data_IF_284680171574
#
_entry.id   IF_284680171574
#
_cell.length_a   1.000
_cell.length_b   1.000
_cell.length_c   1.000
_cell.angle_alpha   90.00
_cell.angle_beta   90.00
_cell.angle_gamma   90.00
#
_symmetry.space_group_name_H-M   'P 1'
#
loop_
_entity.id
_entity.type
_entity.pdbx_description
1 polymer ?
#
# COMPACT_ATOMS: atom_id res chain seq x y z
N UNK A 1 9.89 -7.75 -24.12
CA UNK A 1 10.13 -7.73 -23.52
C UNK A 1 9.55 -6.39 -22.49
N UNK A 2 10.38 -5.04 -22.67
CA UNK A 2 9.83 -4.17 -22.17
C UNK A 2 8.44 -3.84 -21.73
N UNK A 3 7.15 -4.64 -22.36
CA UNK A 3 6.30 -4.15 -21.68
C UNK A 3 5.69 -5.33 -21.15
N UNK A 4 6.41 -6.04 -21.48
CA UNK A 4 6.04 -7.28 -20.10
C UNK A 4 6.42 -7.26 -18.72
N UNK A 5 8.02 -6.88 -18.44
CA UNK A 5 8.21 -5.93 -17.17
C UNK A 5 7.49 -5.13 -17.27
N UNK A 6 7.20 -3.84 -17.48
CA UNK A 6 6.17 -3.22 -17.27
C UNK A 6 4.74 -3.25 -16.63
N UNK A 7 4.10 -4.77 -17.68
CA UNK A 7 2.77 -5.49 -17.00
C UNK A 7 2.96 -5.66 -15.73
N UNK A 8 4.39 -6.90 -15.86
CA UNK A 8 4.44 -7.29 -14.06
C UNK A 8 4.90 -6.01 -12.78
N UNK A 9 5.71 -5.38 -13.12
CA UNK A 9 5.97 -4.38 -12.40
C UNK A 9 4.10 -3.76 -11.90
N UNK A 10 3.67 -3.20 -13.19
CA UNK A 10 2.13 -2.36 -12.63
C UNK A 10 1.13 -4.15 -12.02
N UNK A 11 1.34 -5.03 -12.45
CA UNK A 11 0.70 -6.32 -11.26
C UNK A 11 0.90 -6.04 -10.04
N UNK A 12 2.06 -6.40 -9.32
CA UNK A 12 2.69 -6.27 -8.21
C UNK A 12 2.51 -4.74 -7.64
N UNK A 13 2.41 -4.01 -8.18
CA UNK A 13 2.06 -2.47 -7.61
C UNK A 13 0.36 -2.28 -7.21
N UNK A 14 -0.01 -2.83 -7.93
CA UNK A 14 -1.65 -3.30 -7.97
C UNK A 14 -2.13 -4.27 -6.84
N UNK A 15 -1.26 -5.03 -7.05
CA UNK A 15 -1.37 -6.07 -5.64
C UNK A 15 -1.38 -5.17 -3.94
N UNK A 16 0.08 -4.46 -4.22
CA UNK A 16 -0.04 -4.28 -2.94
C UNK A 16 -0.85 -3.17 -2.29
N UNK A 17 -1.22 -2.03 -3.57
CA UNK A 17 -2.19 -1.14 -3.32
C UNK A 17 -3.27 -1.95 -2.55
N UNK A 18 -4.12 -3.13 -3.22
CA UNK A 18 -5.35 -4.00 -2.62
C UNK A 18 -5.03 -4.16 -1.52
N UNK A 19 -3.73 -4.93 -1.31
CA UNK A 19 -3.62 -5.10 0.04
C UNK A 19 -3.74 -4.18 0.88
N UNK A 20 -3.08 -2.99 1.08
CA UNK A 20 -2.92 -2.22 1.67
C UNK A 20 -4.50 -1.42 1.98
N UNK A 21 -5.16 -1.59 0.57
CA UNK A 21 -6.94 -1.32 0.70
C UNK A 21 -7.90 -1.70 1.87
N UNK A 22 -7.17 -3.52 1.35
CA UNK A 22 -8.34 -4.11 2.87
C UNK A 22 -7.99 -4.59 3.50
N UNK A 23 -6.80 -4.32 3.90
CA UNK A 23 -6.73 -4.21 5.38
C UNK A 23 -6.40 -2.88 6.20
N UNK A 24 -6.67 -2.04 5.77
CA UNK A 24 -7.17 -0.62 6.65
C UNK A 24 -8.90 -0.74 6.11
N UNK A 25 -9.51 -1.28 5.16
CA UNK A 25 -10.86 -1.34 5.72
C UNK A 25 -11.49 -2.71 6.42
N UNK A 26 -10.22 -3.81 6.87
CA UNK A 26 -10.28 -4.29 7.76
C UNK A 26 -10.23 -3.74 9.60
N UNK A 27 -9.47 -2.75 9.35
CA UNK A 27 -9.34 -1.76 10.77
C UNK A 27 -10.66 -1.12 11.32
N UNK A 28 -11.82 -1.44 10.54
CA UNK A 28 -13.27 -0.79 10.93
C UNK A 28 -13.98 -2.50 11.50
N UNK A 29 -13.44 -3.69 11.19
CA UNK A 29 -14.06 -5.01 11.28
C UNK A 29 -13.28 -6.02 12.34
N UNK A 30 -12.64 -5.46 13.42
CA UNK A 30 -11.81 -6.25 14.71
C UNK A 30 -12.10 -7.65 14.08
N UNK A 31 -12.81 -8.41 14.22
CA UNK A 31 -12.96 -10.02 14.42
C UNK A 31 -12.16 -10.06 13.01
N UNK A 32 -12.29 -9.59 11.76
CA UNK A 32 -11.55 -9.72 10.49
C UNK A 32 -9.92 -9.40 10.51
N UNK A 33 -9.56 -8.34 11.29
CA UNK A 33 -8.22 -8.03 11.22
C UNK A 33 -7.49 -8.44 12.17
N UNK A 34 -8.21 -9.41 13.31
CA UNK A 34 -7.11 -10.75 14.01
C UNK A 34 -7.77 -11.85 14.01
N UNK A 35 -8.09 -12.18 12.39
CA UNK A 35 -8.12 -13.53 11.57
C UNK A 35 -6.62 -14.13 11.35
N UNK A 36 -6.50 -15.01 10.96
CA UNK A 36 -5.00 -15.19 10.77
C UNK A 36 -5.29 -14.69 9.21
N UNK A 37 -5.34 -14.48 7.88
CA UNK A 37 -5.39 -13.42 6.62
C UNK A 37 -5.27 -11.99 7.39
N UNK A 38 -5.66 -11.32 8.45
CA UNK A 38 -5.52 -9.98 8.64
C UNK A 38 -4.34 -9.99 9.24
N UNK A 39 -3.73 -10.62 10.38
CA UNK A 39 -2.57 -10.94 10.63
C UNK A 39 -1.50 -11.08 9.55
N UNK A 40 -1.47 -11.54 8.60
CA UNK A 40 -0.32 -11.95 7.51
C UNK A 40 -0.54 -10.70 6.96
N UNK A 41 -1.75 -10.30 6.28
CA UNK A 41 -1.57 -8.87 5.33
C UNK A 41 -1.10 -7.75 6.65
N UNK A 42 -1.58 -7.77 7.91
CA UNK A 42 -0.50 -6.37 8.74
C UNK A 42 0.83 -6.78 8.53
N UNK A 43 1.35 -7.95 8.64
CA UNK A 43 3.33 -8.28 8.31
C UNK A 43 3.70 -7.94 7.20
N UNK A 44 2.81 -7.52 6.06
CA UNK A 44 3.38 -7.46 4.67
C UNK A 44 2.83 -5.74 4.69
N UNK A 45 2.13 -5.48 4.68
CA UNK A 45 1.51 -4.24 5.04
C UNK A 45 2.12 -2.91 6.00
N UNK A 46 2.40 -3.60 6.96
CA UNK A 46 2.62 -2.22 7.81
C UNK A 46 4.30 -2.06 8.38
N UNK A 47 5.32 -2.79 7.52
CA UNK A 47 6.20 -1.86 7.45
C UNK A 47 6.29 -0.53 6.77
N UNK A 48 5.60 -0.53 5.95
CA UNK A 48 5.15 0.31 4.64
C UNK A 48 4.40 1.31 5.12
N UNK A 49 3.40 1.09 5.68
CA UNK A 49 2.09 2.24 6.48
C UNK A 49 2.72 2.95 7.69
N UNK A 50 3.82 1.83 8.52
CA UNK A 50 4.28 2.45 10.29
C UNK A 50 4.89 3.66 9.74
N UNK A 51 6.08 3.86 9.09
CA UNK A 51 6.33 5.29 8.63
C UNK A 51 5.78 6.15 8.42
N UNK A 52 4.09 6.05 7.91
CA UNK A 52 3.38 7.39 7.25
C UNK A 52 2.37 7.52 8.62
N UNK A 53 2.17 6.87 9.47
CA UNK A 53 1.48 6.35 10.97
C UNK A 53 2.28 7.32 11.82
N UNK A 54 3.37 7.59 11.72
CA UNK A 54 4.26 8.04 12.61
C UNK A 54 4.48 9.26 12.23
N UNK A 55 4.56 9.94 10.68
CA UNK A 55 4.71 11.47 10.34
C UNK A 55 3.02 12.40 9.95
N UNK A 56 2.25 11.26 10.23
CA UNK A 56 0.89 11.62 9.83
C UNK A 56 -0.36 11.50 11.11
N UNK A 57 0.08 12.13 12.08
CA UNK A 57 -0.83 11.66 13.19
C UNK A 57 -2.40 11.75 12.69
N UNK A 58 -3.28 11.02 13.71
CA UNK A 58 -4.64 10.63 13.41
C UNK A 58 -5.47 11.61 13.77
N UNK A 59 -6.50 12.19 12.49
CA UNK A 59 -7.63 13.07 12.94
C UNK A 59 -8.65 13.06 14.24
N UNK A 60 -8.31 13.96 14.55
CA UNK A 60 -9.02 14.25 16.27
C UNK A 60 -8.92 12.52 17.15
N UNK A 61 -7.53 11.71 16.90
CA UNK A 61 -7.42 10.40 17.64
C UNK A 61 -8.08 9.31 16.89
N UNK A 62 -9.40 9.39 16.06
CA UNK A 62 -10.09 7.96 15.86
C UNK A 62 -9.97 8.04 14.27
N UNK A 63 -9.39 9.04 13.48
CA UNK A 63 -9.69 8.52 11.59
C UNK A 63 -8.29 8.71 11.19
N UNK A 64 -7.56 7.58 11.09
CA UNK A 64 -6.03 7.52 10.61
C UNK A 64 -6.36 7.56 8.94
N UNK A 65 -5.86 8.86 8.30
CA UNK A 65 -5.94 9.23 7.24
C UNK A 65 -4.43 8.98 6.60
N UNK A 66 -3.24 8.47 7.88
CA UNK A 66 -2.12 8.13 7.02
C UNK A 66 -2.17 6.61 5.88
N UNK A 67 -2.95 6.14 5.47
CA UNK A 67 -3.12 4.83 4.46
C UNK A 67 -3.50 5.76 3.08
N UNK A 68 -4.48 7.23 3.34
CA UNK A 68 -4.28 7.76 1.62
C UNK A 68 -3.28 8.03 1.19
N UNK A 69 -2.36 8.68 2.19
CA UNK A 69 -1.36 9.50 1.65
C UNK A 69 -0.19 8.20 1.55
N UNK A 70 -0.47 7.02 2.12
CA UNK A 70 0.56 6.11 1.89
C UNK A 70 0.22 5.08 0.16
N UNK A 71 -1.13 5.32 0.09
CA UNK A 71 -1.73 4.92 -1.16
C UNK A 71 -1.23 5.68 -2.24
N UNK A 72 -1.60 7.24 -2.10
CA UNK A 72 -0.78 8.09 -3.29
C UNK A 72 0.87 8.07 -3.20
N UNK A 73 1.44 7.75 -2.14
CA UNK A 73 2.91 7.86 -2.38
C UNK A 73 2.81 6.53 -2.99
N UNK A 74 2.47 5.53 -2.96
CA UNK A 74 2.91 4.33 -3.78
C UNK A 74 2.69 4.26 -5.18
N UNK A 75 1.46 5.13 -5.69
CA UNK A 75 1.25 5.33 -6.95
C UNK A 75 2.02 6.53 -7.54
N UNK A 76 2.58 7.13 -6.54
CA UNK A 76 3.91 7.89 -7.10
C UNK A 76 5.03 7.37 -7.61
N UNK A 77 5.64 6.12 -6.61
CA UNK A 77 6.30 5.54 -6.76
C UNK A 77 6.25 4.51 -8.28
N UNK A 78 5.39 4.34 -8.58
CA UNK A 78 4.87 3.23 -9.50
C UNK A 78 5.02 4.30 -10.77
N UNK A 79 4.79 5.11 -10.97
CA UNK A 79 4.91 6.10 -12.05
C UNK A 79 6.60 6.51 -12.02
N UNK A 80 7.30 6.53 -11.24
CA UNK A 80 8.71 6.99 -10.68
C UNK A 80 9.09 5.78 -11.44
N UNK A 81 9.11 4.38 -11.20
CA UNK A 81 9.40 3.46 -12.01
C UNK A 81 9.12 3.21 -13.37
N UNK A 82 8.41 3.09 -13.50
CA UNK A 82 7.73 3.59 -15.03
C UNK A 82 8.60 4.26 -15.88
N UNK A 83 8.82 5.75 -15.15
CA UNK A 83 9.65 6.56 -16.00
C UNK A 83 11.38 6.23 -16.23
N UNK A 84 11.49 5.34 -14.96
CA UNK A 84 13.26 5.07 -15.53
C UNK A 84 13.31 3.69 -16.09
N UNK A 85 12.21 3.08 -16.26
CA UNK A 85 11.90 1.61 -16.58
C UNK A 85 12.17 2.20 -18.28
N UNK A 86 11.37 2.86 -18.58
CA UNK A 86 11.34 3.39 -20.23
C UNK A 86 12.27 4.54 -20.83
N UNK A 87 13.28 4.60 -19.23
CA UNK A 87 14.48 5.46 -19.83
C UNK A 87 15.61 4.38 -20.00
N UNK A 88 15.67 3.04 -19.35
CA UNK A 88 16.96 2.35 -19.08
C UNK A 88 16.08 0.99 -20.80
N UNK A 89 15.04 0.64 -20.60
CA UNK A 89 14.73 -0.48 -21.50
C UNK A 89 14.22 -0.31 -23.30
#
# INVERSE_FOLDING_TARGET
>A
MTYEIISVVSTLFRIYFYMILVYVLMSWLPNVRESFVGELLGKLVEPYLAPFRRFIPPIMGMIDISPIIALFVLQLAERGVYAILGYIL
#
